data_IF_836345094775
#
_entry.id   IF_836345094775
#
_cell.length_a   1.000
_cell.length_b   1.000
_cell.length_c   1.000
_cell.angle_alpha   90.00
_cell.angle_beta   90.00
_cell.angle_gamma   90.00
#
_symmetry.space_group_name_H-M   'P 1'
#
loop_
_entity.id
_entity.type
_entity.pdbx_description
1 polymer ?
#
# COMPACT_ATOMS: atom_id res chain seq x y z
N UNK A 1 43.86 5.38 19.80
CA UNK A 1 43.01 5.81 17.97
C UNK A 1 41.33 5.01 18.99
N UNK A 2 40.43 6.25 18.73
CA UNK A 2 39.56 6.25 19.31
C UNK A 2 38.90 5.24 18.23
N UNK A 3 38.24 4.16 19.03
CA UNK A 3 37.39 3.10 17.49
C UNK A 3 36.39 3.93 17.51
N UNK A 4 36.46 4.23 15.85
CA UNK A 4 35.35 4.62 15.17
C UNK A 4 34.64 3.39 15.09
N UNK A 5 32.70 4.09 15.83
CA UNK A 5 32.07 3.08 15.48
C UNK A 5 31.38 3.30 14.31
N UNK A 6 31.39 2.21 13.57
CA UNK A 6 30.80 2.34 11.82
C UNK A 6 29.90 1.57 12.28
N UNK A 7 28.69 2.13 11.66
CA UNK A 7 27.08 1.94 11.63
C UNK A 7 26.74 1.85 10.27
N UNK A 8 26.00 0.13 9.84
CA UNK A 8 25.27 0.15 8.54
C UNK A 8 23.90 0.88 8.74
N UNK A 9 24.01 2.28 8.26
CA UNK A 9 23.14 2.60 8.08
C UNK A 9 21.55 2.26 7.07
N UNK A 10 21.66 1.40 6.28
CA UNK A 10 20.66 0.93 5.41
C UNK A 10 20.33 0.08 6.23
N UNK A 11 21.05 -0.98 7.37
CA UNK A 11 19.90 -2.35 7.41
C UNK A 11 19.32 -1.58 8.91
N UNK A 12 19.57 -0.46 9.82
CA UNK A 12 19.08 0.15 10.42
C UNK A 12 17.84 0.47 9.93
N UNK A 13 17.57 1.46 9.42
CA UNK A 13 16.25 2.34 8.74
C UNK A 13 15.66 1.00 8.07
N UNK A 14 16.26 -0.21 7.64
CA UNK A 14 15.12 -1.20 6.86
C UNK A 14 14.08 -1.78 8.06
N UNK A 15 15.85 -2.00 9.07
CA UNK A 15 14.71 -2.74 10.60
C UNK A 15 13.58 -2.18 11.12
N UNK A 16 13.96 -0.38 11.15
CA UNK A 16 12.72 0.42 11.37
C UNK A 16 11.40 0.14 11.18
N UNK A 17 11.75 0.70 9.33
CA UNK A 17 10.55 -0.14 8.58
C UNK A 17 9.53 -1.04 8.50
N UNK A 18 10.50 -2.45 8.63
CA UNK A 18 9.62 -3.75 9.14
C UNK A 18 9.31 -3.44 10.44
N UNK A 19 9.41 -3.07 11.71
CA UNK A 19 8.89 -2.80 12.51
C UNK A 19 7.15 -1.96 12.40
N UNK A 20 7.27 -1.06 11.96
CA UNK A 20 6.45 0.14 11.56
C UNK A 20 5.39 -1.18 10.68
N UNK A 21 6.33 -2.06 9.79
CA UNK A 21 4.97 -2.75 8.83
C UNK A 21 4.61 -3.45 9.68
N UNK A 22 4.92 -4.47 10.85
CA UNK A 22 4.86 -5.12 11.44
C UNK A 22 3.48 -4.89 12.36
N UNK A 23 3.55 -3.58 13.37
CA UNK A 23 2.49 -2.68 13.60
C UNK A 23 1.19 -2.53 12.74
N UNK A 24 1.58 -1.85 11.54
CA UNK A 24 0.69 -1.90 10.74
C UNK A 24 -0.31 -2.95 10.60
N UNK A 25 0.21 -4.23 9.61
CA UNK A 25 -0.44 -5.36 9.69
C UNK A 25 -1.37 -5.47 10.99
N UNK A 26 -0.30 -5.97 12.28
CA UNK A 26 -1.18 -6.20 13.29
C UNK A 26 -2.60 -5.32 13.88
N UNK A 27 -2.38 -3.92 13.66
CA UNK A 27 -3.71 -3.32 13.97
C UNK A 27 -4.74 -3.45 12.93
N UNK A 28 -4.29 -3.60 11.50
CA UNK A 28 -5.12 -3.30 10.59
C UNK A 28 -6.13 -4.73 10.75
N UNK A 29 -4.85 -6.46 11.01
CA UNK A 29 -5.74 -7.30 11.41
C UNK A 29 -6.50 -7.63 12.48
N UNK A 30 -6.19 -6.60 13.72
CA UNK A 30 -7.45 -6.76 14.99
C UNK A 30 -8.45 -5.90 14.24
N UNK A 31 -8.77 -5.03 13.23
CA UNK A 31 -9.81 -4.17 13.07
C UNK A 31 -10.22 -5.37 11.79
N UNK A 32 -9.85 -5.82 11.43
CA UNK A 32 -10.65 -7.00 10.15
C UNK A 32 -10.31 -6.05 8.88
N UNK A 33 -9.58 -5.21 8.97
CA UNK A 33 -9.45 -4.88 7.67
C UNK A 33 -8.30 -5.58 6.50
N UNK A 34 -8.55 -5.85 5.49
CA UNK A 34 -7.05 -6.66 4.88
C UNK A 34 -6.48 -5.81 3.80
N UNK A 35 -5.23 -5.46 3.78
CA UNK A 35 -4.43 -4.14 2.90
C UNK A 35 -3.66 -5.09 2.02
N UNK A 36 -4.14 -4.77 0.97
CA UNK A 36 -2.88 -5.46 -0.19
C UNK A 36 -2.42 -4.38 -0.86
N UNK A 37 -1.24 -4.32 -1.01
CA UNK A 37 -0.15 -3.64 -1.64
C UNK A 37 -0.03 -4.18 -3.33
N UNK A 38 -0.19 -3.48 -3.98
CA UNK A 38 -0.34 -3.78 -5.83
C UNK A 38 0.79 -2.90 -6.38
N UNK A 39 1.87 -3.88 -7.15
CA UNK A 39 3.01 -3.36 -7.72
C UNK A 39 3.75 -3.40 -9.20
N UNK A 40 4.09 -2.63 -9.99
CA UNK A 40 4.01 -3.32 -10.98
C UNK A 40 4.90 -2.35 -11.94
N UNK A 41 5.19 -2.25 -13.24
CA UNK A 41 5.94 -1.34 -13.91
C UNK A 41 5.07 -0.20 -14.24
N UNK A 42 5.23 0.93 -14.47
CA UNK A 42 4.48 2.08 -15.09
C UNK A 42 3.80 1.71 -16.28
N UNK A 43 2.45 1.78 -16.81
CA UNK A 43 1.57 1.05 -17.91
C UNK A 43 1.09 -0.20 -17.74
N UNK A 44 1.56 -0.97 -17.61
CA UNK A 44 1.14 -2.86 -16.53
C UNK A 44 -0.66 -2.75 -16.84
N UNK A 45 -1.27 -1.90 -16.32
CA UNK A 45 -2.65 -2.09 -15.98
C UNK A 45 -3.14 -2.39 -14.81
N UNK A 46 -2.31 -1.74 -13.47
CA UNK A 46 -2.97 -1.95 -12.23
C UNK A 46 -4.22 -1.17 -12.14
N UNK A 47 -4.42 0.30 -12.40
CA UNK A 47 -5.55 1.08 -12.48
C UNK A 47 -6.87 0.47 -12.78
N UNK A 48 -6.30 -0.34 -14.14
CA UNK A 48 -7.61 -0.91 -14.88
C UNK A 48 -8.34 -1.96 -14.45
N UNK A 49 -6.72 -3.01 -14.05
CA UNK A 49 -7.36 -4.20 -13.11
C UNK A 49 -8.46 -3.83 -12.13
N UNK A 50 -7.45 -2.94 -10.98
CA UNK A 50 -8.05 -2.75 -9.53
C UNK A 50 -9.08 -2.02 -10.11
N UNK A 51 -9.65 -1.09 -10.88
CA UNK A 51 -10.96 -0.60 -10.92
C UNK A 51 -12.19 -1.55 -11.27
N UNK A 52 -11.96 -2.72 -12.66
CA UNK A 52 -12.65 -4.34 -12.55
C UNK A 52 -12.72 -4.31 -11.32
N UNK A 53 -11.83 -4.78 -10.68
CA UNK A 53 -12.19 -5.85 -9.26
C UNK A 53 -12.83 -5.22 -8.42
N UNK A 54 -13.04 -3.48 -8.03
CA UNK A 54 -13.89 -2.91 -7.75
C UNK A 54 -15.18 -2.79 -7.64
N UNK A 55 -15.31 -2.75 -9.31
CA UNK A 55 -16.76 -2.82 -10.08
C UNK A 55 -17.46 -4.37 -9.22
N UNK A 56 -16.75 -5.49 -9.84
CA UNK A 56 -17.34 -6.58 -9.73
C UNK A 56 -17.40 -7.11 -7.94
N UNK A 57 -16.92 -6.74 -7.30
CA UNK A 57 -16.66 -6.97 -5.77
C UNK A 57 -17.17 -5.91 -4.92
N UNK A 58 -17.52 -4.80 -5.52
CA UNK A 58 -18.14 -4.02 -4.48
C UNK A 58 -19.33 -4.31 -3.87
N UNK A 59 -20.34 -4.67 -3.90
CA UNK A 59 -21.77 -5.52 -3.84
C UNK A 59 -21.46 -6.42 -2.26
N UNK A 60 -20.44 -6.91 -2.31
CA UNK A 60 -19.80 -7.56 -1.21
C UNK A 60 -18.84 -6.74 -0.32
N UNK A 61 -17.76 -6.64 -1.21
CA UNK A 61 -16.86 -5.82 -0.34
C UNK A 61 -16.95 -4.24 -0.03
N UNK A 62 -16.21 -3.70 0.97
CA UNK A 62 -16.09 -2.15 1.50
C UNK A 62 -14.56 -2.11 0.70
N UNK A 63 -14.23 -0.99 -0.36
CA UNK A 63 -13.22 -0.82 -0.82
C UNK A 63 -12.63 0.56 -0.34
N UNK A 64 -11.46 0.27 -0.01
CA UNK A 64 -10.59 1.97 0.22
C UNK A 64 -9.32 1.61 -0.48
N UNK A 65 -8.93 2.79 -1.44
CA UNK A 65 -7.52 2.63 -2.24
C UNK A 65 -6.83 3.67 -1.67
N UNK A 66 -5.72 3.34 -2.18
CA UNK A 66 -4.44 4.68 -1.34
C UNK A 66 -3.85 4.61 -3.24
N UNK A 67 -3.83 5.69 -3.87
CA UNK A 67 -3.18 5.82 -5.49
C UNK A 67 -1.55 6.60 -4.91
N UNK A 68 -1.07 5.66 -5.11
CA UNK A 68 0.89 6.18 -5.14
C UNK A 68 1.54 7.04 -6.57
N UNK A 69 1.70 8.32 -6.16
CA UNK A 69 2.13 8.23 -7.55
C UNK A 69 2.83 9.48 -7.05
N UNK A 70 4.00 10.14 -8.25
CA UNK A 70 4.87 11.27 -8.09
C UNK A 70 4.13 12.26 -8.07
N UNK A 71 3.43 12.76 -8.93
CA UNK A 71 2.45 13.95 -9.25
C UNK A 71 1.27 14.01 -9.77
N UNK A 72 0.71 12.38 -10.25
CA UNK A 72 -0.26 12.54 -10.80
C UNK A 72 -1.52 12.40 -10.42
N UNK A 73 -2.59 13.05 -10.66
CA UNK A 73 -3.87 12.60 -9.51
C UNK A 73 -4.61 11.64 -10.63
N UNK A 74 -4.28 11.18 -12.19
CA UNK A 74 -5.46 10.69 -13.05
C UNK A 74 -5.96 9.08 -12.52
N UNK A 75 -5.10 8.48 -11.77
CA UNK A 75 -5.50 7.35 -11.12
C UNK A 75 -6.59 7.67 -10.28
N UNK A 76 -6.47 8.64 -8.99
CA UNK A 76 -7.30 8.19 -8.10
C UNK A 76 -8.62 9.32 -9.36
N UNK A 77 -8.50 10.02 -9.74
CA UNK A 77 -9.87 10.49 -10.60
C UNK A 77 -10.73 9.27 -11.18
N UNK A 78 -9.68 8.49 -11.76
CA UNK A 78 -10.09 7.22 -12.43
C UNK A 78 -11.21 6.42 -11.60
N UNK A 79 -10.83 6.04 -10.15
CA UNK A 79 -11.10 5.33 -8.61
C UNK A 79 -12.67 5.81 -8.52
N UNK A 80 -12.49 7.03 -8.56
CA UNK A 80 -13.63 7.97 -7.41
C UNK A 80 -14.65 8.11 -8.21
N UNK A 81 -14.47 7.92 -9.81
CA UNK A 81 -15.89 7.48 -11.08
C UNK A 81 -16.54 6.16 -10.45
N UNK A 82 -15.17 5.43 -10.04
CA UNK A 82 -16.29 3.63 -9.54
C UNK A 82 -16.74 4.18 -8.34
N UNK A 83 -16.79 4.97 -7.59
CA UNK A 83 -17.48 5.44 -6.23
C UNK A 83 -17.09 4.89 -5.07
N UNK A 84 -15.66 4.31 -5.55
CA UNK A 84 -14.68 3.93 -3.98
C UNK A 84 -14.15 5.28 -3.67
N UNK A 85 -14.11 4.74 -2.37
CA UNK A 85 -13.04 5.72 -1.54
C UNK A 85 -11.31 5.82 -1.53
N UNK A 86 -11.16 7.05 -2.34
CA UNK A 86 -9.72 6.96 -3.29
C UNK A 86 -9.02 8.41 -2.63
N UNK A 87 -7.81 8.04 -1.79
CA UNK A 87 -6.52 9.00 -1.76
C UNK A 87 -5.43 9.01 -2.92
N UNK A 88 -5.21 10.12 -2.83
CA UNK A 88 -3.47 10.58 -3.48
C UNK A 88 -2.93 10.76 -2.22
N UNK A 89 -1.61 9.63 -2.56
CA UNK A 89 -0.30 9.91 -1.46
C UNK A 89 0.94 10.12 -2.28
N UNK A 90 0.64 11.47 -2.87
CA UNK A 90 2.03 12.26 -3.32
C UNK A 90 3.53 11.83 -2.61
N UNK A 91 4.31 11.21 -3.59
CA UNK A 91 5.78 10.37 -3.28
C UNK A 91 6.97 11.34 -3.17
N UNK A 92 6.81 12.66 -3.55
CA UNK A 92 7.81 13.68 -3.74
C UNK A 92 8.87 13.76 -4.27
N UNK A 93 8.72 12.74 -5.59
CA UNK A 93 9.86 12.24 -6.30
C UNK A 93 10.20 10.84 -5.38
N UNK A 94 10.13 10.03 -4.62
CA UNK A 94 10.23 8.97 -4.34
C UNK A 94 9.50 7.81 -4.97
N UNK A 95 10.40 6.53 -5.23
CA UNK A 95 10.11 5.82 -6.22
C UNK A 95 9.11 4.42 -5.18
N UNK A 96 8.81 4.15 -4.42
CA UNK A 96 8.78 3.58 -3.65
C UNK A 96 7.35 4.09 -2.40
N UNK A 97 6.79 3.06 -1.59
CA UNK A 97 6.02 3.45 -0.37
C UNK A 97 6.69 2.81 0.54
N UNK A 98 7.18 3.33 1.45
CA UNK A 98 7.25 2.78 2.73
C UNK A 98 6.35 2.49 4.15
N UNK A 99 6.36 1.98 5.13
CA UNK A 99 5.49 1.78 6.20
C UNK A 99 4.61 2.91 6.79
N UNK A 100 5.70 3.58 7.29
CA UNK A 100 4.97 5.11 7.84
C UNK A 100 4.54 5.95 6.73
N UNK A 101 4.97 6.10 5.08
CA UNK A 101 4.21 6.45 4.35
C UNK A 101 2.46 5.89 4.13
N UNK A 102 2.58 4.66 4.09
CA UNK A 102 1.38 3.63 4.12
C UNK A 102 0.24 3.95 5.02
N UNK A 103 0.99 4.02 6.31
CA UNK A 103 0.46 4.57 7.75
C UNK A 103 -0.43 6.00 7.56
N UNK A 104 0.25 6.71 7.28
CA UNK A 104 -0.17 8.28 6.87
C UNK A 104 -1.34 7.95 5.71
N UNK A 105 -1.20 7.17 4.66
CA UNK A 105 -2.14 7.05 3.98
C UNK A 105 -3.50 6.20 4.43
N UNK A 106 -3.49 5.79 5.52
CA UNK A 106 -4.53 4.37 6.64
C UNK A 106 -5.09 5.58 6.91
N UNK A 107 -4.64 6.32 8.02
CA UNK A 107 -4.87 7.28 8.35
C UNK A 107 -5.87 8.55 7.80
N UNK A 108 -5.30 9.10 6.66
CA UNK A 108 -6.28 9.93 5.55
C UNK A 108 -7.23 9.20 5.33
N UNK A 109 -7.24 7.54 5.00
CA UNK A 109 -8.69 6.83 4.44
C UNK A 109 -9.15 7.13 5.74
N UNK A 110 -9.07 6.99 7.11
CA UNK A 110 -9.78 7.20 8.00
C UNK A 110 -9.69 5.96 8.90
N UNK A 111 -8.49 5.00 8.53
CA UNK A 111 -8.26 4.03 9.42
C UNK A 111 -7.07 4.43 10.28
N UNK A 112 -7.06 4.75 11.72
CA UNK A 112 -6.42 5.00 12.36
C UNK A 112 -5.18 3.87 13.23
N UNK A 113 -4.26 3.80 12.95
CA UNK A 113 -3.36 3.27 13.34
C UNK A 113 -3.38 3.10 14.54
N UNK A 114 -3.77 2.24 15.55
CA UNK A 114 -3.60 2.65 17.12
C UNK A 114 -3.39 0.97 17.63
N UNK A 115 -2.90 1.26 18.91
CA UNK A 115 -2.14 0.18 19.64
C UNK A 115 -3.00 -0.73 20.79
N UNK A 116 -3.69 0.26 21.02
CA UNK A 116 -5.04 -0.43 21.80
C UNK A 116 -6.23 -0.90 20.52
N UNK A 117 -6.60 -2.06 20.81
CA UNK A 117 -7.93 -2.60 20.45
C UNK A 117 -9.34 -1.33 20.74
N UNK A 118 -9.32 -0.42 20.45
CA UNK A 118 -10.76 -0.52 20.72
C UNK A 118 -11.90 -1.00 19.65
N UNK A 119 -12.40 -2.10 20.42
CA UNK A 119 -12.74 -2.99 19.97
C UNK A 119 -13.82 -2.38 19.08
N UNK A 120 -13.51 -3.81 17.52
CA UNK A 120 -14.74 -3.21 16.74
C UNK A 120 -16.33 -2.94 17.55
N UNK A 121 -16.72 -3.50 18.58
CA UNK A 121 -17.84 -3.49 19.04
C UNK A 121 -18.06 -2.05 19.78
N UNK A 122 -16.86 -1.42 20.10
CA UNK A 122 -17.04 0.31 20.69
C UNK A 122 -17.13 0.85 20.07
N UNK A 123 -16.74 0.98 18.19
CA UNK A 123 -16.87 1.61 17.05
C UNK A 123 -18.30 2.53 17.22
N UNK A 124 -18.70 4.02 16.96
CA UNK A 124 -20.04 4.54 16.09
C UNK A 124 -20.50 3.69 14.96
N UNK A 125 -21.42 3.10 14.79
CA UNK A 125 -21.76 2.61 13.45
C UNK A 125 -22.18 3.48 12.24
N UNK A 126 -21.06 4.97 12.68
CA UNK A 126 -21.40 5.49 11.27
C UNK A 126 -19.62 5.61 11.11
N UNK A 127 -18.41 5.17 11.69
CA UNK A 127 -17.31 4.65 10.96
C UNK A 127 -17.38 3.44 10.12
N UNK A 128 -17.89 3.29 8.76
CA UNK A 128 -17.77 2.08 7.89
C UNK A 128 -16.60 2.02 7.67
N UNK A 129 -16.26 0.73 8.55
CA UNK A 129 -14.71 0.03 8.34
C UNK A 129 -14.79 -0.80 6.86
N UNK A 130 -13.61 -0.62 6.25
CA UNK A 130 -13.51 -0.96 4.57
C UNK A 130 -12.83 -2.47 5.17
N UNK A 131 -13.27 -3.45 4.15
CA UNK A 131 -12.84 -5.02 4.26
C UNK A 131 -11.83 -4.88 3.80
N UNK A 132 -11.57 -4.45 2.38
CA UNK A 132 -10.03 -4.43 2.13
C UNK A 132 -9.61 -3.15 1.68
N UNK A 133 -8.58 -2.93 1.90
CA UNK A 133 -7.81 -1.37 1.67
C UNK A 133 -6.58 -1.85 0.64
N UNK A 134 -6.67 -1.53 -0.55
CA UNK A 134 -6.05 -1.26 -1.53
C UNK A 134 -4.29 -0.29 -1.78
N UNK A 135 -3.66 -0.81 -1.61
CA UNK A 135 -2.46 0.36 -1.78
C UNK A 135 -1.79 -0.28 -3.55
N UNK A 136 -2.54 0.97 -4.70
CA UNK A 136 -1.87 0.76 -5.83
C UNK A 136 -0.59 1.63 -5.40
N UNK A 137 0.68 1.20 -5.18
CA UNK A 137 1.99 1.74 -5.35
C UNK A 137 2.67 1.90 -6.69
N UNK A 138 3.31 3.08 -6.59
CA UNK A 138 4.25 3.64 -7.48
C UNK A 138 4.42 2.54 -8.65
N UNK A 139 4.43 2.87 -9.78
CA UNK A 139 5.18 2.08 -10.98
C UNK A 139 6.50 1.69 -11.51
N UNK A 140 6.99 0.81 -10.44
CA UNK A 140 8.20 0.08 -10.20
C UNK A 140 8.37 -1.04 -9.84
N UNK A 141 8.97 -2.03 -10.16
CA UNK A 141 9.12 -3.26 -10.22
C UNK A 141 10.63 -3.38 -9.24
N UNK A 142 11.74 -2.50 -9.09
CA UNK A 142 12.46 -2.48 -8.05
C UNK A 142 12.67 -1.88 -6.91
N UNK A 143 12.36 -0.42 -6.79
CA UNK A 143 12.03 -0.30 -5.19
C UNK A 143 11.51 -0.32 -4.46
N UNK A 144 10.01 -0.62 -4.77
CA UNK A 144 8.67 -1.45 -4.32
C UNK A 144 9.17 -2.40 -3.16
N UNK A 145 9.77 -3.58 -4.34
CA UNK A 145 9.77 -4.96 -3.48
C UNK A 145 11.11 -4.85 -2.29
N UNK A 146 11.85 -3.89 -2.19
CA UNK A 146 12.79 -3.81 -0.81
C UNK A 146 12.10 -3.04 0.32
N UNK A 147 11.08 -2.60 0.48
CA UNK A 147 10.40 -1.56 1.64
C UNK A 147 9.15 -2.49 1.76
N UNK A 148 9.04 -3.17 3.13
CA UNK A 148 7.56 -3.43 3.86
C UNK A 148 6.35 -2.23 3.70
N UNK A 149 5.21 -2.18 3.69
CA UNK A 149 4.26 -0.94 3.75
C UNK A 149 3.18 -1.60 4.66
N UNK A 150 3.40 -2.94 5.28
CA UNK A 150 2.27 -3.18 6.26
C UNK A 150 1.41 -4.31 6.21
N UNK A 151 1.14 -4.77 4.41
CA UNK A 151 0.77 -4.74 3.57
C UNK A 151 0.37 -6.59 4.13
N UNK A 152 -0.94 -6.88 4.16
CA UNK A 152 -0.93 -8.76 4.05
C UNK A 152 -0.47 -9.48 2.86
N UNK A 153 -0.82 -8.57 1.81
CA UNK A 153 0.00 -9.58 0.61
C UNK A 153 0.29 -8.69 -0.19
N UNK A 154 1.36 -8.65 -0.74
CA UNK A 154 1.61 -7.76 -1.97
C UNK A 154 1.75 -8.51 -3.48
N UNK A 155 1.13 -7.81 -3.95
CA UNK A 155 0.48 -8.64 -5.27
C UNK A 155 1.20 -7.85 -6.52
N UNK A 156 2.20 -8.51 -7.67
CA UNK A 156 3.02 -8.00 -9.05
C UNK A 156 1.83 -8.29 -10.03
N UNK A 157 1.74 -7.08 -10.93
CA UNK A 157 0.92 -7.06 -11.98
C UNK A 157 2.30 -7.26 -13.24
N UNK A 158 2.28 -8.07 -13.46
CA UNK A 158 3.14 -8.14 -15.48
C UNK A 158 2.72 -8.27 -16.38
N UNK A 159 2.32 -6.96 -17.46
CA UNK A 159 1.88 -7.54 -18.57
C UNK A 159 3.00 -7.81 -19.48
N UNK A 160 2.26 -8.12 -20.49
CA UNK A 160 2.92 -9.34 -21.85
C UNK A 160 3.47 -8.31 -22.53
N UNK A 161 3.41 -6.97 -23.38
CA UNK A 161 4.35 -6.11 -23.63
C UNK A 161 5.51 -5.97 -22.95
N UNK A 162 6.09 -6.04 -21.57
CA UNK A 162 6.84 -6.03 -20.83
C UNK A 162 7.95 -7.17 -21.33
N UNK A 163 7.82 -8.02 -21.62
CA UNK A 163 8.40 -9.32 -21.56
C UNK A 163 8.81 -10.54 -20.48
N UNK A 164 8.73 -11.57 -20.78
CA UNK A 164 8.77 -12.76 -20.20
C UNK A 164 9.56 -12.93 -19.50
N UNK A 165 11.06 -12.15 -20.10
CA UNK A 165 12.21 -12.13 -19.11
C UNK A 165 12.32 -11.37 -17.69
N UNK A 166 11.34 -10.86 -17.02
CA UNK A 166 11.00 -9.67 -16.43
C UNK A 166 11.21 -10.48 -14.93
N UNK A 167 10.31 -11.76 -14.78
CA UNK A 167 10.97 -12.89 -13.56
C UNK A 167 12.35 -12.61 -12.78
N UNK A 168 12.61 -13.39 -13.95
CA UNK A 168 14.32 -13.75 -13.81
C UNK A 168 14.90 -12.12 -13.57
N UNK A 169 14.80 -11.43 -14.22
CA UNK A 169 15.67 -10.13 -13.73
C UNK A 169 15.84 -9.55 -12.59
N UNK A 170 14.32 -9.35 -11.94
CA UNK A 170 13.88 -8.90 -10.66
C UNK A 170 13.27 -10.17 -9.69
N UNK A 171 14.49 -11.03 -9.19
CA UNK A 171 14.33 -12.19 -8.21
C UNK A 171 14.30 -11.55 -6.89
N UNK A 172 13.49 -10.45 -6.82
CA UNK A 172 13.48 -9.58 -5.36
C UNK A 172 12.43 -9.66 -4.36
#
# INVERSE_FOLDING_TARGET
MDQIRVIDVKESVLADNDREADRTREALKKQGTYFLNVMSSPGSGKTTTLRRLIRDLSPKFKFGVMEADIDGDVDARAMQEDNVKTIQLHTGGMCHLDAEMSRQGLRALGIPIVSRATSILTMPSRQRHFDLVILENVGNLVCPAEFDTGADLNLVILSVPEGDDKPLKYPL
#
